data_IF_391574187463
#
_entry.id   IF_391574187463
#
_cell.length_a   1.000
_cell.length_b   1.000
_cell.length_c   1.000
_cell.angle_alpha   90.00
_cell.angle_beta   90.00
_cell.angle_gamma   90.00
#
_symmetry.space_group_name_H-M   'P 1'
#
loop_
_entity.id
_entity.type
_entity.pdbx_description
1 polymer ?
#
# COMPACT_ATOMS: atom_id res chain seq x y z
N UNK A 1 25.57 -5.63 13.44
CA UNK A 1 24.03 -6.68 13.11
C UNK A 1 22.61 -6.08 13.19
N UNK A 2 22.38 -5.24 12.23
CA UNK A 2 20.95 -4.65 12.36
C UNK A 2 20.20 -5.11 12.18
N UNK A 3 19.22 -4.52 13.53
CA UNK A 3 17.62 -5.35 13.46
C UNK A 3 16.55 -4.08 12.76
N UNK A 4 16.43 -4.37 11.79
CA UNK A 4 15.18 -3.63 10.76
C UNK A 4 14.05 -3.75 11.87
N UNK A 5 13.58 -3.03 12.85
CA UNK A 5 12.38 -2.65 13.69
C UNK A 5 11.00 -2.68 12.11
N UNK A 6 10.27 -3.46 12.26
CA UNK A 6 9.25 -3.46 11.35
C UNK A 6 8.12 -3.02 12.49
N UNK A 7 7.74 -1.70 12.78
CA UNK A 7 6.98 -1.12 13.18
C UNK A 7 5.38 -1.68 13.05
N UNK A 8 4.84 -2.27 13.26
CA UNK A 8 3.36 -2.41 12.67
C UNK A 8 2.47 -1.37 13.37
N UNK A 9 2.50 -0.36 12.61
CA UNK A 9 1.10 0.61 13.20
C UNK A 9 -0.10 -0.13 13.02
N UNK A 10 -0.96 -0.20 13.64
CA UNK A 10 -2.07 -1.05 13.69
C UNK A 10 -3.43 0.14 13.60
N UNK A 11 -3.35 0.66 12.41
CA UNK A 11 -4.66 1.68 12.10
C UNK A 11 -6.01 0.24 11.36
N UNK A 12 -7.11 0.33 12.61
CA UNK A 12 -8.18 -0.26 12.48
C UNK A 12 -8.62 -1.20 10.85
N UNK A 13 -8.03 -2.57 11.32
CA UNK A 13 -8.35 -3.27 10.61
C UNK A 13 -7.41 -4.18 9.12
N UNK A 14 -5.93 -3.20 8.90
CA UNK A 14 -5.23 -3.63 7.77
C UNK A 14 -3.74 -3.24 8.22
N UNK A 15 -2.69 -4.21 7.30
CA UNK A 15 -1.50 -3.67 7.54
C UNK A 15 -1.18 -2.76 6.03
N UNK A 16 -0.31 -1.80 6.57
CA UNK A 16 0.59 -0.76 5.74
C UNK A 16 1.75 -1.51 5.58
N UNK A 17 2.58 -2.00 4.80
CA UNK A 17 3.84 -2.27 4.43
C UNK A 17 4.57 -1.20 3.44
N UNK A 18 5.46 -0.56 3.71
CA UNK A 18 6.14 0.11 2.47
C UNK A 18 7.86 -0.58 2.57
N UNK A 19 8.17 -0.64 1.23
CA UNK A 19 9.48 -1.08 0.93
C UNK A 19 10.46 0.09 1.00
N UNK A 20 11.74 -1.19 0.86
CA UNK A 20 13.13 -0.30 1.08
C UNK A 20 13.12 0.81 0.31
N UNK A 21 13.04 1.19 -0.74
CA UNK A 21 13.11 2.67 -1.39
C UNK A 21 12.30 4.11 -0.59
N UNK A 22 10.93 3.42 0.05
CA UNK A 22 10.39 4.53 0.48
C UNK A 22 10.90 4.79 1.97
N UNK A 23 10.95 3.51 2.70
CA UNK A 23 11.37 3.41 4.13
C UNK A 23 12.75 4.30 4.24
N UNK A 24 13.55 4.38 3.04
CA UNK A 24 15.17 4.99 2.95
C UNK A 24 14.95 6.71 3.18
N UNK A 25 13.88 6.97 2.25
CA UNK A 25 13.32 8.77 2.39
C UNK A 25 13.23 9.46 3.52
N UNK A 26 14.27 10.56 3.26
CA UNK A 26 13.95 11.26 3.98
C UNK A 26 12.60 11.66 4.90
N UNK A 27 12.47 12.01 6.24
CA UNK A 27 10.78 11.72 6.75
C UNK A 27 9.81 12.70 6.38
N UNK A 28 10.35 14.17 5.61
CA UNK A 28 9.42 14.83 4.85
C UNK A 28 8.50 14.62 3.44
N UNK A 29 9.97 13.70 3.27
CA UNK A 29 9.07 12.82 2.03
C UNK A 29 8.30 11.89 2.00
N UNK A 30 8.34 11.08 3.05
CA UNK A 30 7.88 9.71 3.37
C UNK A 30 6.47 10.21 4.29
N UNK A 31 6.36 11.51 4.93
CA UNK A 31 5.15 12.13 5.20
C UNK A 31 4.30 12.48 4.04
N UNK A 32 5.00 13.12 3.04
CA UNK A 32 4.51 13.46 2.26
C UNK A 32 3.66 12.66 1.12
N UNK A 33 4.08 11.40 0.53
CA UNK A 33 3.76 9.99 0.15
C UNK A 33 2.86 9.38 0.59
N UNK A 34 3.04 9.54 2.32
CA UNK A 34 1.96 9.12 2.90
C UNK A 34 0.63 9.50 3.18
N UNK A 35 0.46 11.01 3.35
CA UNK A 35 -0.71 11.84 3.19
C UNK A 35 -1.11 11.70 1.63
N UNK A 36 -0.40 11.79 0.47
CA UNK A 36 -0.80 11.52 -0.64
C UNK A 36 -1.45 10.41 -1.18
N UNK A 37 -0.72 9.20 -0.89
CA UNK A 37 -1.48 8.42 -0.43
C UNK A 37 -3.10 7.72 -0.06
N UNK A 38 -2.99 8.61 1.28
CA UNK A 38 -4.16 8.36 1.79
C UNK A 38 -5.16 9.37 1.10
N UNK A 39 -4.94 10.27 0.50
CA UNK A 39 -5.99 11.16 -0.28
C UNK A 39 -6.19 10.81 -1.85
N UNK A 40 -5.65 9.61 -2.05
CA UNK A 40 -5.68 9.33 -3.37
C UNK A 40 -7.02 9.16 -3.88
N UNK A 41 -7.95 9.86 -4.89
CA UNK A 41 -9.17 9.33 -5.42
C UNK A 41 -9.26 9.84 -6.82
N UNK A 42 -8.09 9.42 -7.54
CA UNK A 42 -7.72 9.90 -9.02
C UNK A 42 -8.16 8.54 -9.87
N UNK A 43 -9.37 7.83 -9.43
CA UNK A 43 -9.43 6.70 -10.62
C UNK A 43 -10.10 6.84 -11.48
N UNK A 44 -9.86 6.43 -12.91
CA UNK A 44 -10.59 6.75 -14.27
C UNK A 44 -10.46 5.49 -14.65
N UNK A 45 -11.23 5.05 -15.41
CA UNK A 45 -11.16 3.80 -16.74
C UNK A 45 -10.25 3.31 -16.81
N UNK A 46 -9.28 4.15 -17.04
CA UNK A 46 -7.83 4.10 -17.94
C UNK A 46 -6.87 3.20 -16.42
N UNK A 47 -6.92 3.85 -15.15
CA UNK A 47 -6.23 3.11 -14.05
C UNK A 47 -6.97 1.82 -13.33
N UNK A 48 -8.46 2.05 -13.37
CA UNK A 48 -8.66 0.74 -12.50
C UNK A 48 -10.14 0.23 -13.76
N UNK A 49 -9.81 0.15 -14.66
CA UNK A 49 -10.49 -0.80 -15.72
C UNK A 49 -11.74 -1.64 -14.88
N UNK A 50 -11.60 -1.83 -13.80
CA UNK A 50 -13.00 -2.59 -12.79
C UNK A 50 -12.96 -2.03 -11.82
N UNK A 51 -12.80 -1.01 -11.09
CA UNK A 51 -13.45 -0.35 -10.24
C UNK A 51 -13.34 -0.96 -8.98
N UNK A 52 -12.59 -1.83 -8.52
CA UNK A 52 -11.44 -2.36 -7.51
C UNK A 52 -10.79 -1.36 -6.27
N UNK A 53 -10.67 -0.42 -6.96
CA UNK A 53 -9.70 1.21 -6.15
C UNK A 53 -8.75 0.18 -5.70
N UNK A 54 -8.19 -0.89 -5.66
CA UNK A 54 -6.92 -1.48 -5.13
C UNK A 54 -5.69 -1.12 -5.68
N UNK A 55 -5.12 -0.86 -6.46
CA UNK A 55 -4.06 0.03 -7.00
C UNK A 55 -4.15 1.34 -7.22
N UNK A 56 -3.10 1.81 -7.60
CA UNK A 56 -3.05 3.55 -7.66
C UNK A 56 -1.67 3.93 -8.23
N UNK A 57 -1.39 5.20 -9.02
CA UNK A 57 -0.03 5.39 -8.97
C UNK A 57 -0.46 6.85 -9.15
N UNK A 58 0.81 7.33 -7.91
CA UNK A 58 0.85 9.13 -7.96
C UNK A 58 2.41 9.58 -7.41
N UNK A 59 2.68 10.84 -8.00
CA UNK A 59 3.80 11.64 -8.19
C UNK A 59 4.13 12.13 -6.92
N UNK A 60 4.88 12.57 -6.06
CA UNK A 60 5.44 12.95 -5.04
C UNK A 60 6.81 13.38 -5.20
N UNK A 61 7.16 14.71 -5.47
CA UNK A 61 8.72 15.34 -5.34
C UNK A 61 9.59 14.77 -6.30
N UNK A 62 8.94 14.63 -7.28
CA UNK A 62 9.96 13.59 -8.67
C UNK A 62 9.61 12.46 -8.68
N UNK A 63 9.69 11.23 -7.58
CA UNK A 63 9.30 10.52 -7.32
C UNK A 63 8.16 10.01 -7.84
N UNK A 64 7.90 8.65 -8.49
CA UNK A 64 6.89 7.78 -8.93
C UNK A 64 6.42 6.98 -8.20
N UNK A 65 5.71 6.62 -7.19
CA UNK A 65 4.83 6.09 -5.96
C UNK A 65 3.79 5.01 -6.68
N UNK A 66 4.18 4.02 -6.51
CA UNK A 66 2.61 2.93 -6.87
C UNK A 66 2.27 2.17 -5.26
N UNK A 67 0.74 2.26 -5.13
CA UNK A 67 0.59 1.55 -3.82
C UNK A 67 -0.73 0.61 -4.31
N UNK A 68 -0.51 -0.37 -3.37
CA UNK A 68 -2.05 -1.57 -3.70
C UNK A 68 -2.17 -2.10 -2.55
N UNK A 69 -3.49 -2.48 -2.52
CA UNK A 69 -4.12 -3.11 -1.47
C UNK A 69 -4.25 -4.96 -1.76
N UNK A 70 -3.41 -5.69 -1.23
CA UNK A 70 -3.72 -7.20 -1.56
C UNK A 70 -4.79 -7.50 -0.30
N UNK A 71 -5.36 -8.49 -0.83
CA UNK A 71 -6.37 -9.30 0.03
C UNK A 71 -5.76 -10.82 0.44
N UNK A 72 -5.45 -11.04 1.61
CA UNK A 72 -5.13 -12.04 2.19
C UNK A 72 -6.20 -12.81 2.97
N UNK A 73 -6.46 -14.22 2.64
CA UNK A 73 -6.94 -15.26 3.91
C UNK A 73 -5.94 -15.15 5.41
N UNK A 74 -6.93 -14.75 5.92
CA UNK A 74 -6.31 -14.63 7.52
C UNK A 74 -5.57 -15.65 7.90
N UNK A 75 -4.33 -14.97 8.88
CA UNK A 75 -2.97 -15.93 9.01
C UNK A 75 -2.61 -16.51 7.62
N UNK A 76 -2.60 -16.19 6.59
CA UNK A 76 -1.79 -16.92 5.09
C UNK A 76 -1.29 -15.77 4.47
N UNK A 77 -0.68 -16.25 3.58
CA UNK A 77 0.40 -15.55 2.30
C UNK A 77 -1.00 -15.65 1.00
N UNK A 78 -2.08 -16.62 1.24
CA UNK A 78 -2.64 -17.11 0.06
C UNK A 78 -3.71 -15.99 -0.26
N UNK A 79 -4.29 -15.83 -1.71
CA UNK A 79 -5.18 -14.76 -1.61
C UNK A 79 -6.38 -15.02 -0.98
N UNK A 80 -7.14 -14.55 -0.61
CA UNK A 80 -8.44 -14.41 -0.01
C UNK A 80 -9.38 -15.52 -0.77
N UNK A 81 -10.62 -16.31 -0.65
CA UNK A 81 -11.12 -16.75 -1.16
C UNK A 81 -12.72 -16.01 -1.37
N UNK A 82 -12.51 -14.58 -0.53
CA UNK A 82 -13.65 -13.88 -0.49
C UNK A 82 -13.37 -12.47 -0.42
N UNK A 83 -12.78 -11.70 -1.15
CA UNK A 83 -11.98 -10.80 -0.67
C UNK A 83 -12.96 -9.16 -0.06
N UNK A 84 -14.12 -9.24 0.03
CA UNK A 84 -15.50 -8.52 0.05
C UNK A 84 -15.49 -9.19 1.83
N UNK A 85 -15.56 -9.85 2.20
CA UNK A 85 -15.39 -10.60 3.71
C UNK A 85 -14.29 -10.07 4.40
N UNK A 86 -14.57 -9.24 5.11
CA UNK A 86 -13.80 -8.96 6.27
C UNK A 86 -13.62 -9.83 7.61
N UNK A 87 -13.96 -10.58 7.56
CA UNK A 87 -13.59 -11.82 8.60
C UNK A 87 -12.75 -12.61 8.27
N UNK A 88 -12.69 -13.35 6.96
CA UNK A 88 -11.82 -14.03 5.70
C UNK A 88 -10.63 -13.66 5.40
N UNK A 89 -10.92 -12.01 5.70
CA UNK A 89 -9.88 -11.64 4.57
C UNK A 89 -8.68 -10.46 5.40
N UNK A 90 -7.69 -10.30 5.05
CA UNK A 90 -6.75 -9.05 5.80
C UNK A 90 -6.14 -8.51 5.03
N UNK A 91 -6.15 -7.68 4.61
CA UNK A 91 -6.04 -6.16 3.85
C UNK A 91 -4.64 -5.54 3.55
N UNK A 92 -3.75 -5.47 2.81
CA UNK A 92 -2.24 -5.11 2.86
C UNK A 92 -2.05 -4.02 2.14
N UNK A 93 -2.02 -2.90 2.49
CA UNK A 93 -1.66 -1.61 1.19
C UNK A 93 0.14 -1.73 1.68
N UNK A 94 0.59 -1.98 0.03
CA UNK A 94 2.11 -1.57 0.12
C UNK A 94 2.17 -0.36 -0.76
N UNK A 95 3.07 0.42 -0.24
CA UNK A 95 3.61 1.30 -0.92
C UNK A 95 4.55 1.28 -1.39
N UNK A 96 5.37 1.64 -2.21
CA UNK A 96 6.32 1.24 -3.09
C UNK A 96 6.79 2.41 -3.82
N UNK A 97 7.99 2.62 -4.46
CA UNK A 97 8.54 3.47 -5.81
C UNK A 97 8.01 2.45 -6.86
N UNK A 98 7.55 3.26 -8.12
CA UNK A 98 7.52 2.42 -9.21
C UNK A 98 8.53 1.71 -9.68
N UNK A 99 9.06 1.91 -9.83
CA UNK A 99 10.56 1.14 -10.10
C UNK A 99 11.17 -0.24 -9.23
N UNK A 100 10.23 -0.59 -8.13
CA UNK A 100 10.12 -1.61 -7.37
C UNK A 100 9.13 -2.90 -7.38
N UNK A 101 7.97 -2.36 -8.52
CA UNK A 101 7.32 -3.00 -8.85
C UNK A 101 7.38 -3.65 -10.89
#
# INVERSE_FOLDING_TARGET
MFRTRSDKVSLVMGHVIVTRGIAELPAVFFTAIMEAVRRFDDFTEHNDPHGEHDFGALTVSGERIFWKIDYYKRGTEEGSPDPSNMVLTERVLTVMLAEEY
#
